data_IF_460919721126
#
_entry.id   IF_460919721126
#
_cell.length_a   1.000
_cell.length_b   1.000
_cell.length_c   1.000
_cell.angle_alpha   90.00
_cell.angle_beta   90.00
_cell.angle_gamma   90.00
#
_symmetry.space_group_name_H-M   'P 1'
#
loop_
_entity.id
_entity.type
_entity.pdbx_description
1 polymer ?
#
# COMPACT_ATOMS: atom_id res chain seq x y z
N UNK A 1 48.75 -28.92 -17.14
CA UNK A 1 48.01 -30.16 -16.07
C UNK A 1 46.82 -29.21 -15.69
N UNK A 2 45.64 -29.24 -16.64
CA UNK A 2 44.71 -29.62 -15.62
C UNK A 2 44.29 -28.49 -14.45
N UNK A 3 43.12 -27.69 -14.98
CA UNK A 3 41.78 -27.49 -14.29
C UNK A 3 41.45 -28.24 -12.48
N UNK A 4 40.81 -27.16 -12.18
CA UNK A 4 39.56 -27.21 -11.25
C UNK A 4 38.91 -26.98 -10.90
N UNK A 5 37.80 -27.39 -10.20
CA UNK A 5 36.63 -28.82 -10.58
C UNK A 5 34.98 -27.24 -10.91
N UNK A 6 34.34 -28.32 -11.64
CA UNK A 6 33.04 -27.95 -11.82
C UNK A 6 32.27 -28.31 -10.29
N UNK A 7 31.20 -27.27 -10.47
CA UNK A 7 30.12 -27.48 -9.56
C UNK A 7 28.82 -27.89 -10.31
N UNK A 8 28.21 -28.87 -10.53
CA UNK A 8 26.89 -29.05 -11.21
C UNK A 8 26.57 -29.20 -9.27
N UNK A 9 25.00 -28.57 -9.28
CA UNK A 9 23.45 -28.71 -10.41
C UNK A 9 22.57 -27.80 -9.99
N UNK A 10 22.04 -27.30 -11.24
CA UNK A 10 20.80 -26.49 -11.44
C UNK A 10 19.47 -27.47 -11.54
N UNK A 11 18.72 -27.80 -10.36
CA UNK A 11 17.70 -28.28 -10.62
C UNK A 11 16.54 -27.29 -11.14
N UNK A 12 16.65 -27.91 -12.47
CA UNK A 12 15.31 -27.35 -13.13
C UNK A 12 13.88 -27.24 -12.51
N UNK A 13 13.00 -26.60 -12.78
CA UNK A 13 11.56 -26.82 -12.65
C UNK A 13 11.39 -26.00 -13.68
N UNK A 14 10.96 -26.23 -15.37
CA UNK A 14 10.14 -25.89 -15.77
C UNK A 14 8.81 -26.28 -16.34
N UNK A 15 8.00 -24.88 -16.11
CA UNK A 15 6.36 -25.23 -16.39
C UNK A 15 6.40 -23.17 -17.27
N UNK A 16 6.63 -23.17 -18.64
CA UNK A 16 5.21 -23.48 -19.96
C UNK A 16 3.97 -22.30 -19.92
N UNK A 17 4.20 -21.44 -20.43
CA UNK A 17 3.39 -20.95 -20.63
C UNK A 17 4.02 -19.77 -22.01
N UNK A 18 3.01 -18.88 -22.70
CA UNK A 18 3.81 -18.01 -23.66
C UNK A 18 3.73 -16.71 -23.18
N UNK A 19 4.12 -15.79 -22.32
CA UNK A 19 3.74 -14.28 -21.96
C UNK A 19 4.77 -13.60 -21.35
N UNK A 20 5.92 -13.57 -20.74
CA UNK A 20 6.99 -13.46 -19.26
C UNK A 20 8.10 -13.87 -19.51
N UNK A 21 9.15 -12.95 -20.46
CA UNK A 21 10.20 -13.18 -20.78
C UNK A 21 11.36 -13.13 -18.75
N UNK A 22 11.53 -13.85 -18.44
CA UNK A 22 12.60 -14.16 -16.82
C UNK A 22 13.64 -13.73 -17.49
N UNK A 23 13.74 -12.44 -17.14
CA UNK A 23 15.78 -12.62 -16.99
C UNK A 23 16.27 -12.93 -15.98
N UNK A 24 17.07 -13.97 -16.29
CA UNK A 24 17.55 -14.58 -15.01
C UNK A 24 18.53 -13.33 -14.87
N UNK A 25 18.39 -12.39 -13.89
CA UNK A 25 19.24 -11.39 -12.99
C UNK A 25 18.69 -11.45 -11.55
N UNK A 26 19.44 -11.64 -10.84
CA UNK A 26 18.98 -11.81 -9.42
C UNK A 26 19.40 -10.26 -8.95
N UNK A 27 19.43 -9.51 -9.52
CA UNK A 27 19.19 -8.26 -8.96
C UNK A 27 18.76 -6.75 -9.86
N UNK A 28 18.30 -7.36 -11.11
CA UNK A 28 17.24 -7.23 -11.70
C UNK A 28 15.90 -7.28 -11.97
N UNK A 29 15.57 -8.70 -11.43
CA UNK A 29 14.13 -9.56 -11.20
C UNK A 29 13.05 -8.51 -10.56
N UNK A 30 13.90 -6.98 -9.56
CA UNK A 30 12.91 -6.44 -8.79
C UNK A 30 12.69 -5.24 -9.08
N UNK A 31 12.76 -4.71 -9.95
CA UNK A 31 12.50 -3.23 -10.24
C UNK A 31 10.94 -3.08 -10.63
N UNK A 32 10.22 -3.60 -11.92
CA UNK A 32 8.90 -3.16 -11.52
C UNK A 32 8.33 -4.92 -12.31
N UNK A 33 7.31 -4.41 -10.77
CA UNK A 33 6.62 -5.95 -10.29
C UNK A 33 5.23 -5.95 -10.93
N UNK A 34 4.72 -6.41 -11.69
CA UNK A 34 3.17 -7.02 -11.40
C UNK A 34 2.84 -8.12 -10.90
N UNK A 35 1.59 -7.80 -9.52
CA UNK A 35 1.21 -8.95 -9.33
C UNK A 35 -0.12 -9.05 -9.60
N UNK A 36 -0.26 -10.07 -10.49
CA UNK A 36 -1.86 -10.45 -10.54
C UNK A 36 -2.08 -11.91 -9.99
N UNK A 37 -1.24 -12.75 -10.01
CA UNK A 37 -1.24 -13.84 -9.32
C UNK A 37 -0.20 -14.76 -8.58
N UNK A 38 -0.63 -15.73 -7.41
CA UNK A 38 0.25 -15.97 -6.66
C UNK A 38 1.84 -16.29 -7.06
N UNK A 39 1.54 -16.81 -8.53
CA UNK A 39 3.23 -17.06 -8.98
C UNK A 39 3.99 -15.64 -9.36
N UNK A 40 3.35 -14.82 -9.75
CA UNK A 40 4.05 -13.27 -9.61
C UNK A 40 4.97 -13.28 -7.86
N UNK A 41 3.66 -13.30 -6.71
CA UNK A 41 4.16 -13.08 -5.65
C UNK A 41 5.44 -13.99 -5.28
N UNK A 42 5.12 -14.89 -5.74
CA UNK A 42 6.40 -15.67 -5.48
C UNK A 42 7.53 -15.38 -6.21
N UNK A 43 7.61 -15.39 -6.86
CA UNK A 43 8.91 -14.72 -8.51
C UNK A 43 9.68 -13.12 -7.71
N UNK A 44 8.52 -12.50 -7.10
CA UNK A 44 8.67 -11.20 -6.09
C UNK A 44 9.14 -11.90 -4.84
N UNK A 45 9.31 -12.80 -4.37
CA UNK A 45 10.13 -13.37 -2.88
C UNK A 45 11.48 -13.53 -2.94
N UNK A 46 11.88 -12.37 -2.46
CA UNK A 46 12.98 -12.38 -1.97
C UNK A 46 13.29 -10.95 -2.44
N UNK A 47 12.66 -9.94 -2.91
CA UNK A 47 12.64 -8.77 -3.01
C UNK A 47 13.12 -8.05 -1.27
N UNK A 48 14.24 -7.07 -1.86
CA UNK A 48 14.69 -6.22 -0.19
C UNK A 48 14.04 -4.85 -0.84
N UNK A 49 14.33 -4.00 -1.82
CA UNK A 49 13.73 -2.53 -2.62
C UNK A 49 13.63 -3.14 -3.94
N UNK A 50 12.54 -2.82 -4.76
CA UNK A 50 11.99 -2.50 -5.87
C UNK A 50 11.70 -0.97 -6.51
N UNK A 51 11.36 -1.15 -7.28
CA UNK A 51 11.38 0.32 -8.01
C UNK A 51 9.66 0.54 -8.21
N UNK A 52 8.55 -0.45 -8.64
CA UNK A 52 7.06 -0.03 -8.75
C UNK A 52 6.53 -1.54 -8.25
N UNK A 53 5.70 -1.44 -7.76
CA UNK A 53 4.36 -2.63 -7.46
C UNK A 53 3.33 -2.18 -7.84
N UNK A 54 2.52 -2.92 -8.74
CA UNK A 54 0.80 -2.67 -9.45
C UNK A 54 0.66 -4.12 -8.93
N UNK A 55 0.03 -3.99 -7.63
CA UNK A 55 -1.23 -5.25 -7.77
C UNK A 55 -2.41 -5.39 -8.06
N UNK A 56 -3.10 -5.89 -8.97
CA UNK A 56 -4.22 -6.40 -9.98
C UNK A 56 -4.44 -7.44 -9.89
N UNK A 57 -5.00 -8.11 -8.88
CA UNK A 57 -5.86 -9.14 -9.05
C UNK A 57 -7.54 -9.34 -9.25
N UNK A 58 -7.65 -10.38 -9.91
CA UNK A 58 -9.55 -11.08 -9.61
C UNK A 58 -9.63 -12.07 -8.67
N UNK A 59 -8.77 -12.98 -7.47
CA UNK A 59 -8.33 -13.59 -6.89
C UNK A 59 -7.90 -13.48 -5.48
N UNK A 60 -7.82 -14.16 -5.04
CA UNK A 60 -7.34 -14.55 -3.52
C UNK A 60 -5.87 -14.36 -3.80
N UNK A 61 -5.25 -13.67 -2.92
CA UNK A 61 -3.54 -13.65 -2.82
C UNK A 61 -2.77 -13.43 -1.94
N UNK A 62 -1.92 -14.24 -1.26
CA UNK A 62 -1.45 -14.08 -0.23
C UNK A 62 0.50 -13.29 -0.40
N UNK A 63 0.48 -11.98 0.09
CA UNK A 63 1.26 -11.49 0.04
C UNK A 63 2.14 -11.50 0.77
N UNK A 64 2.55 -12.61 1.92
CA UNK A 64 3.35 -13.36 2.80
C UNK A 64 4.84 -13.18 2.33
N UNK A 65 4.84 -13.47 1.27
CA UNK A 65 6.11 -13.86 0.48
C UNK A 65 6.67 -12.57 0.46
N UNK A 66 6.35 -11.27 0.48
CA UNK A 66 6.70 -10.00 0.44
C UNK A 66 7.25 -9.16 1.35
N UNK A 67 6.80 -10.14 2.42
CA UNK A 67 7.30 -9.41 3.60
C UNK A 67 8.92 -9.46 4.20
N UNK A 68 9.73 -9.05 3.03
CA UNK A 68 11.14 -8.76 3.29
C UNK A 68 11.15 -7.48 2.41
N UNK A 69 10.31 -7.08 1.82
CA UNK A 69 10.27 -5.86 1.05
C UNK A 69 10.70 -4.76 1.97
N UNK A 70 11.58 -3.99 2.10
CA UNK A 70 11.77 -2.97 2.81
C UNK A 70 11.93 -1.24 2.02
N UNK A 71 12.25 -1.40 0.76
CA UNK A 71 11.56 0.01 -0.25
C UNK A 71 11.31 -0.40 -1.16
N UNK A 72 10.41 0.39 -1.41
CA UNK A 72 9.65 0.98 -2.98
C UNK A 72 9.87 2.44 -3.46
N UNK A 73 11.09 2.56 -4.40
CA UNK A 73 11.27 3.39 -4.99
C UNK A 73 10.36 4.33 -5.63
N UNK A 74 9.80 3.66 -6.33
CA UNK A 74 8.81 4.79 -7.03
C UNK A 74 7.45 4.43 -6.16
N UNK A 75 6.19 3.90 -7.07
CA UNK A 75 4.80 3.30 -6.54
C UNK A 75 4.26 2.17 -6.59
N UNK A 76 3.54 1.72 -5.56
CA UNK A 76 2.75 1.13 -4.95
C UNK A 76 1.52 0.73 -5.47
N UNK A 77 1.02 0.75 -6.26
CA UNK A 77 -0.15 0.72 -6.62
C UNK A 77 -0.98 -0.45 -6.66
N UNK A 78 -2.05 -0.07 -5.65
CA UNK A 78 -3.21 -1.80 -5.46
C UNK A 78 -4.53 -1.47 -5.90
N UNK A 79 -4.87 -1.74 -6.92
CA UNK A 79 -6.10 -2.30 -7.23
C UNK A 79 -6.51 -1.32 -9.16
N UNK A 80 -7.82 -1.70 -9.50
CA UNK A 80 -9.20 -2.37 -8.61
C UNK A 80 -8.64 -3.67 -8.90
N UNK A 81 -8.66 -4.26 -7.58
CA UNK A 81 -8.62 -5.85 -7.25
C UNK A 81 -10.05 -6.21 -6.72
N UNK A 82 -10.20 -7.75 -6.72
CA UNK A 82 -11.27 -8.08 -6.09
C UNK A 82 -10.79 -9.32 -5.50
N UNK A 83 -11.19 -9.78 -4.41
CA UNK A 83 -10.86 -11.20 -3.31
C UNK A 83 -9.50 -10.58 -2.27
N UNK A 84 -9.03 -9.69 -2.50
CA UNK A 84 -7.44 -8.79 -1.94
C UNK A 84 -8.16 -8.27 -0.15
N UNK A 85 -7.76 -8.98 0.49
CA UNK A 85 -8.50 -9.10 2.08
C UNK A 85 -7.74 -8.22 2.55
N UNK A 86 -6.43 -8.16 2.98
CA UNK A 86 -5.60 -7.65 3.25
C UNK A 86 -4.00 -7.03 2.29
N UNK A 87 -3.94 -5.77 2.72
CA UNK A 87 -2.67 -5.65 2.10
C UNK A 87 -1.71 -5.24 3.58
N UNK A 88 -0.78 -6.07 3.51
CA UNK A 88 0.73 -6.15 4.69
C UNK A 88 1.70 -6.33 4.00
N UNK A 89 2.08 -5.09 4.22
CA UNK A 89 4.30 -5.19 4.50
C UNK A 89 4.79 -4.68 5.32
N UNK A 90 5.10 -6.06 6.35
CA UNK A 90 5.19 -5.31 7.93
C UNK A 90 7.21 -5.15 7.73
N UNK A 91 7.92 -4.94 6.75
CA UNK A 91 8.83 -4.69 6.93
C UNK A 91 9.12 -3.29 5.72
N UNK A 92 8.40 -2.75 5.44
CA UNK A 92 8.51 -1.44 3.98
C UNK A 92 8.59 -0.17 5.11
N UNK A 93 9.65 0.32 4.75
CA UNK A 93 10.31 1.55 5.57
C UNK A 93 10.09 2.71 4.70
N UNK A 94 9.70 2.65 3.49
CA UNK A 94 10.09 4.13 2.22
C UNK A 94 9.17 3.97 1.70
N UNK A 95 8.51 4.36 0.71
CA UNK A 95 7.73 4.05 -0.38
C UNK A 95 8.09 5.69 -0.91
N UNK A 96 7.84 5.39 -2.50
CA UNK A 96 7.49 6.61 -3.26
C UNK A 96 6.32 7.05 -3.40
N UNK A 97 5.29 6.34 -4.08
CA UNK A 97 3.78 6.61 -3.51
C UNK A 97 3.22 5.30 -3.63
N UNK A 98 2.35 5.44 -2.43
CA UNK A 98 1.09 4.28 -2.25
C UNK A 98 -0.15 4.82 -2.66
N UNK A 99 -1.11 4.28 -3.63
CA UNK A 99 -1.87 4.12 -4.40
C UNK A 99 -3.04 2.69 -4.17
N UNK A 100 -4.19 3.31 -3.04
CA UNK A 100 -4.92 2.26 -2.91
C UNK A 100 -6.31 2.03 -3.14
N UNK A 101 -6.46 1.87 -4.76
CA UNK A 101 -7.77 2.09 -5.05
C UNK A 101 -8.62 1.12 -5.48
N UNK A 102 -9.97 1.27 -5.60
CA UNK A 102 -10.96 0.53 -5.95
C UNK A 102 -10.98 -1.10 -5.04
N UNK A 103 -10.12 -0.96 -4.35
CA UNK A 103 -10.58 -2.91 -3.45
C UNK A 103 -11.84 -3.08 -3.43
N UNK A 104 -12.77 -3.35 -3.66
CA UNK A 104 -13.98 -3.92 -2.96
C UNK A 104 -13.82 -4.87 -1.76
N UNK A 105 -13.34 -5.59 -1.46
CA UNK A 105 -13.00 -6.60 -0.77
C UNK A 105 -11.87 -6.54 0.29
N UNK A 106 -10.95 -4.85 0.53
CA UNK A 106 -10.26 -5.20 1.48
C UNK A 106 -10.37 -4.43 2.52
N UNK A 107 -10.25 -5.08 3.84
CA UNK A 107 -10.96 -4.73 5.15
C UNK A 107 -9.72 -4.16 5.71
N UNK A 108 -8.50 -4.17 4.86
CA UNK A 108 -7.46 -4.07 6.28
C UNK A 108 -5.94 -3.40 5.19
N UNK A 109 -5.14 -2.05 5.54
CA UNK A 109 -3.94 -1.98 5.24
C UNK A 109 -2.83 -1.69 6.19
N UNK A 110 -2.04 -2.49 6.46
CA UNK A 110 -1.20 -2.56 7.38
C UNK A 110 0.53 -2.52 7.27
N UNK A 111 1.03 -1.56 7.68
CA UNK A 111 2.20 -0.59 7.08
C UNK A 111 3.22 -0.50 8.79
N UNK A 112 3.07 -1.31 9.66
CA UNK A 112 3.60 -1.15 10.83
C UNK A 112 5.70 -0.66 10.92
N UNK A 113 5.80 -0.26 10.29
CA UNK A 113 7.51 0.22 9.89
C UNK A 113 7.98 1.34 8.80
N UNK A 114 6.21 1.16 8.23
CA UNK A 114 6.50 2.85 7.14
C UNK A 114 6.83 3.79 8.01
N UNK A 115 8.12 4.77 7.51
CA UNK A 115 8.47 5.79 8.20
C UNK A 115 8.11 7.04 7.23
N UNK A 116 8.55 6.97 5.69
CA UNK A 116 8.25 7.97 4.82
C UNK A 116 7.74 7.38 3.55
N UNK A 117 6.57 7.99 3.15
CA UNK A 117 6.18 8.57 1.47
C UNK A 117 6.13 9.66 1.26
N UNK A 118 6.09 9.50 -0.49
CA UNK A 118 5.67 10.83 -0.96
C UNK A 118 4.29 10.87 -0.89
N UNK A 119 3.56 10.76 -1.97
CA UNK A 119 2.24 10.72 -2.31
C UNK A 119 1.43 9.23 -1.77
N UNK A 120 0.32 9.41 -0.36
CA UNK A 120 -0.51 8.25 0.43
C UNK A 120 -1.43 8.82 -0.04
N UNK A 121 -2.28 7.85 -1.50
CA UNK A 121 -4.04 7.69 -1.72
C UNK A 121 -4.53 6.39 -1.56
N UNK A 122 -5.34 6.79 -0.85
CA UNK A 122 -6.02 5.83 -0.46
C UNK A 122 -8.06 6.21 -1.20
N UNK A 123 -8.39 5.75 -2.07
CA UNK A 123 -9.69 5.95 -2.35
C UNK A 123 -10.71 4.41 -2.89
N UNK A 124 -11.93 4.84 -2.95
CA UNK A 124 -12.52 3.71 -3.64
C UNK A 124 -13.15 2.76 -2.51
N UNK A 125 -12.45 2.37 -1.89
CA UNK A 125 -12.26 0.93 -1.35
C UNK A 125 -13.49 0.96 0.04
N UNK A 126 -14.47 0.37 -0.74
CA UNK A 126 -15.93 0.44 -0.04
C UNK A 126 -15.46 -0.69 1.30
N UNK A 127 -15.03 -1.41 1.70
CA UNK A 127 -14.75 -2.37 2.57
C UNK A 127 -13.43 -2.40 3.51
N UNK A 128 -13.30 -0.92 3.38
CA UNK A 128 -11.53 -0.69 4.20
C UNK A 128 -12.10 -0.29 5.33
N UNK A 129 -11.88 -0.88 6.26
CA UNK A 129 -11.62 -0.49 8.47
C UNK A 129 -11.00 -0.26 8.68
N UNK A 130 -9.99 -0.61 8.62
CA UNK A 130 -8.46 -0.27 9.10
C UNK A 130 -7.16 0.65 8.30
N UNK A 131 -6.91 1.04 8.27
CA UNK A 131 -5.57 1.82 7.62
C UNK A 131 -4.44 2.31 9.10
N UNK A 132 -3.60 1.39 8.88
CA UNK A 132 -2.53 1.49 9.91
C UNK A 132 -1.20 1.61 9.83
N UNK A 133 -0.29 2.73 10.27
CA UNK A 133 0.62 3.01 9.53
C UNK A 133 1.46 3.54 10.64
N UNK A 134 1.27 3.75 12.51
CA UNK A 134 1.75 4.10 13.32
C UNK A 134 3.11 4.66 13.04
N UNK A 135 4.11 4.17 12.23
CA UNK A 135 5.19 4.88 12.38
C UNK A 135 5.98 5.96 10.88
N UNK A 136 4.66 6.19 10.02
CA UNK A 136 4.66 7.19 9.41
C UNK A 136 4.89 8.77 9.79
N UNK A 137 6.10 8.72 9.74
CA UNK A 137 6.67 9.83 10.28
C UNK A 137 6.33 11.07 9.30
N UNK A 138 6.41 11.06 7.77
CA UNK A 138 6.87 12.00 6.46
C UNK A 138 5.90 11.51 5.55
N UNK A 139 4.90 12.37 5.41
CA UNK A 139 4.22 11.87 3.37
C UNK A 139 4.70 13.65 2.79
N UNK A 140 6.18 13.45 1.91
CA UNK A 140 6.76 14.61 1.43
C UNK A 140 5.47 15.40 0.46
N UNK A 141 4.44 14.60 -0.06
CA UNK A 141 3.36 15.05 -0.86
C UNK A 141 1.82 15.27 -0.80
N UNK A 142 1.49 14.42 -1.24
CA UNK A 142 -0.62 14.17 -0.68
C UNK A 142 -0.75 13.28 -0.34
N UNK A 143 -1.46 13.56 1.28
CA UNK A 143 -1.97 12.99 2.07
C UNK A 143 -3.68 12.37 1.58
N UNK A 144 -4.33 11.52 1.00
CA UNK A 144 -5.55 11.67 0.66
C UNK A 144 -6.44 10.43 1.04
N UNK A 145 -7.41 10.45 1.39
CA UNK A 145 -8.57 9.22 1.78
C UNK A 145 -9.54 9.82 1.98
N UNK A 146 -9.81 9.27 0.33
CA UNK A 146 -11.72 9.61 -0.14
C UNK A 146 -12.38 8.59 -0.62
N UNK A 147 -13.61 8.79 -0.26
CA UNK A 147 -15.20 7.60 -0.90
C UNK A 147 -14.21 6.23 -0.68
N UNK A 148 -14.34 6.07 1.19
CA UNK A 148 -13.63 5.15 1.78
C UNK A 148 -14.72 4.91 3.10
N UNK A 149 -16.40 4.30 2.46
CA UNK A 149 -17.54 4.73 3.61
C UNK A 149 -17.72 3.72 4.87
N UNK A 150 -16.78 2.68 4.72
CA UNK A 150 -16.54 1.46 6.17
C UNK A 150 -15.19 1.84 6.63
N UNK A 151 -14.45 3.00 6.29
CA UNK A 151 -12.90 3.67 7.33
C UNK A 151 -13.40 3.86 8.54
N UNK A 152 -13.00 2.95 9.62
CA UNK A 152 -13.02 3.32 11.00
C UNK A 152 -11.85 3.76 11.56
N UNK A 153 -10.43 3.83 11.11
CA UNK A 153 -9.50 3.17 12.14
C UNK A 153 -8.87 3.95 10.79
N UNK A 154 -7.89 4.86 11.43
CA UNK A 154 -6.53 5.71 9.96
C UNK A 154 -5.58 6.01 11.82
N UNK A 155 -4.58 5.33 11.82
CA UNK A 155 -3.29 4.77 12.58
C UNK A 155 -2.43 5.49 12.25
N UNK A 156 -2.24 6.93 12.04
CA UNK A 156 -1.29 7.82 11.65
C UNK A 156 0.14 8.16 12.47
N UNK A 157 -0.49 8.08 13.92
CA UNK A 157 0.15 8.46 15.09
C UNK A 157 1.79 9.24 15.23
N UNK A 158 2.20 8.56 14.84
CA UNK A 158 3.70 9.23 14.67
C UNK A 158 3.63 10.47 13.83
N UNK A 159 2.66 11.36 12.70
CA UNK A 159 2.77 11.93 11.34
C UNK A 159 2.88 13.19 11.57
N UNK A 160 4.11 13.58 11.32
CA UNK A 160 4.63 14.81 11.92
C UNK A 160 4.82 15.73 11.18
N UNK A 161 4.50 15.85 10.07
CA UNK A 161 4.33 16.50 8.48
C UNK A 161 3.82 15.90 7.39
N UNK A 162 2.91 16.61 6.85
CA UNK A 162 2.23 16.02 5.45
C UNK A 162 1.93 17.82 4.29
N UNK A 163 2.07 17.06 3.14
CA UNK A 163 2.43 18.71 2.20
C UNK A 163 0.66 18.92 2.10
N UNK A 164 -0.03 18.22 1.87
CA UNK A 164 -1.57 18.56 1.15
C UNK A 164 -2.19 17.18 2.15
N UNK A 165 -3.37 17.55 3.07
CA UNK A 165 -4.01 16.58 3.40
C UNK A 165 -5.56 16.53 3.14
N UNK A 166 -6.06 15.63 2.60
CA UNK A 166 -7.60 15.57 2.11
C UNK A 166 -8.51 14.36 2.50
N UNK A 167 -9.22 14.63 3.21
CA UNK A 167 -9.87 13.36 3.72
C UNK A 167 -11.42 13.87 3.72
N UNK A 168 -12.39 12.84 2.71
CA UNK A 168 -13.57 13.29 2.48
C UNK A 168 -14.28 11.68 2.11
N UNK A 169 -15.37 12.24 2.23
CA UNK A 169 -16.49 10.51 2.15
C UNK A 169 -16.05 9.25 2.68
N UNK A 170 -15.47 9.99 4.07
CA UNK A 170 -15.44 8.97 5.17
C UNK A 170 -16.21 9.09 6.51
N UNK A 171 -17.11 8.95 6.26
CA UNK A 171 -18.43 9.13 7.43
C UNK A 171 -18.41 8.05 8.56
N UNK A 172 -17.74 7.17 8.94
CA UNK A 172 -17.41 6.31 10.08
C UNK A 172 -15.97 6.50 10.91
N UNK A 173 -15.14 7.33 9.83
CA UNK A 173 -13.65 7.32 10.31
C UNK A 173 -13.81 8.14 11.72
N UNK A 174 -13.54 7.18 12.64
CA UNK A 174 -13.36 7.83 14.01
C UNK A 174 -11.58 7.90 14.51
N UNK A 175 -11.27 9.51 14.53
CA UNK A 175 -9.97 9.95 14.48
C UNK A 175 -9.24 9.36 15.71
N UNK A 176 -8.47 8.35 15.87
CA UNK A 176 -7.82 8.74 17.04
C UNK A 176 -7.01 9.85 17.62
N UNK A 177 -7.71 10.04 19.25
CA UNK A 177 -6.89 11.37 19.57
C UNK A 177 -5.08 10.96 19.52
N UNK A 178 -4.52 11.98 18.63
CA UNK A 178 -3.31 11.53 18.35
C UNK A 178 -2.79 12.01 17.28
N UNK A 179 -3.38 10.98 16.50
CA UNK A 179 -3.20 11.10 14.56
C UNK A 179 -2.84 12.26 14.29
N UNK A 180 -3.13 13.55 14.42
CA UNK A 180 -2.76 14.78 13.72
C UNK A 180 -2.98 16.02 14.59
N UNK A 181 -1.78 16.80 15.03
CA UNK A 181 -1.39 17.95 14.64
C UNK A 181 -2.23 18.82 13.33
N UNK A 182 -2.13 18.26 12.44
CA UNK A 182 -2.29 18.82 10.97
C UNK A 182 -3.89 18.49 10.22
N UNK A 183 -4.16 17.89 10.93
CA UNK A 183 -5.75 17.68 10.67
C UNK A 183 -6.38 18.83 11.08
N UNK A 184 -6.45 19.73 11.99
CA UNK A 184 -7.05 20.76 12.48
C UNK A 184 -7.04 21.82 11.87
N UNK A 185 -5.97 22.14 10.49
CA UNK A 185 -6.57 22.79 9.40
C UNK A 185 -7.20 22.20 8.44
N UNK A 186 -7.42 20.71 8.09
CA UNK A 186 -8.22 20.02 6.63
C UNK A 186 -9.10 19.90 7.11
N UNK A 187 -9.98 19.91 8.14
CA UNK A 187 -11.13 19.48 8.25
C UNK A 187 -11.80 20.86 7.70
N UNK A 188 -12.72 21.00 6.70
CA UNK A 188 -13.93 21.79 7.14
C UNK A 188 -14.46 22.03 8.22
N UNK A 189 -14.66 22.60 8.31
CA UNK A 189 -15.43 22.46 10.15
C UNK A 189 -17.07 22.20 9.19
N UNK A 190 -17.35 21.06 9.13
CA UNK A 190 -19.17 21.15 9.53
C UNK A 190 -19.80 22.25 10.41
N UNK A 191 -19.84 22.89 10.52
CA UNK A 191 -20.62 24.14 11.05
C UNK A 191 -21.95 23.55 10.79
N UNK A 192 -22.32 22.97 11.91
CA UNK A 192 -24.12 23.51 11.64
C UNK A 192 -24.79 24.45 11.53
N UNK A 193 -24.70 25.08 10.29
CA UNK A 193 -25.55 26.07 10.25
C UNK A 193 -26.80 25.81 11.18
N UNK A 194 -26.80 26.47 12.20
CA UNK A 194 -27.92 26.24 13.40
C UNK A 194 -28.71 27.93 12.52
N UNK A 195 -29.58 27.59 12.05
CA UNK A 195 -31.05 27.87 11.59
C UNK A 195 -31.43 28.27 12.32
N UNK A 196 -31.46 29.31 13.46
CA UNK A 196 -31.84 29.92 14.57
C UNK A 196 -33.27 29.82 13.40
N UNK A 197 -34.74 29.42 13.97
CA UNK A 197 -36.01 29.64 13.52
C UNK A 197 -35.95 30.96 13.69
N UNK A 198 -36.77 32.11 12.62
CA UNK A 198 -37.34 33.14 12.98
C UNK A 198 -38.65 33.30 13.35
N UNK A 199 -38.91 33.11 14.29
CA UNK A 199 -39.71 33.57 15.54
C UNK A 199 -40.55 35.07 15.91
N UNK A 200 -41.95 34.66 15.86
CA UNK A 200 -43.13 35.21 15.08
C UNK A 200 -42.99 36.45 14.14
#
# INVERSE_FOLDING_TARGET
MRRSPSSLAVLAFAACGPGHVFHKDPERGCADITLAGQEDVAAAAGCTAVESITLRTGMRLDLAPLGRLEKITGMLAVGPSVGLSELSLPRLRIAGAIKIVANGDLHGVFLPKLERVGDLEVEGNNSLSNLSAPKLAMVSGKLAIRDDPALEVVDLTALASAGEVVISNTPKLTLVEGALPALRSAIPASRPEVVTPAEP
#
